data_IF_808115741724
#
_entry.id   IF_808115741724
#
_cell.length_a   1.000
_cell.length_b   1.000
_cell.length_c   1.000
_cell.angle_alpha   90.00
_cell.angle_beta   90.00
_cell.angle_gamma   90.00
#
_symmetry.space_group_name_H-M   'P 1'
#
loop_
_entity.id
_entity.type
_entity.pdbx_description
1 polymer ?
#
# COMPACT_ATOMS: atom_id res chain seq x y z
N UNK A 1 1.60 5.70 2.00
CA UNK A 1 0.88 5.96 0.88
C UNK A 1 1.74 6.64 0.26
N UNK A 2 2.85 7.13 0.82
CA UNK A 2 3.44 7.81 -1.07
C UNK A 2 3.76 7.21 -1.92
N UNK A 3 4.46 5.82 -1.77
CA UNK A 3 4.83 5.00 -2.76
C UNK A 3 3.26 4.61 -3.38
N UNK A 4 2.51 4.47 -3.16
CA UNK A 4 1.10 4.46 -3.36
C UNK A 4 0.30 5.40 -4.41
N UNK A 5 0.16 6.28 -4.27
CA UNK A 5 0.10 7.66 -4.72
C UNK A 5 1.38 8.30 -5.97
N UNK A 6 2.82 7.95 -5.62
CA UNK A 6 3.47 7.76 -6.97
C UNK A 6 3.28 7.03 -7.64
N UNK A 7 2.73 5.39 -7.35
CA UNK A 7 2.68 4.51 -8.61
C UNK A 7 0.98 4.80 -8.96
N UNK A 8 0.01 5.51 -8.40
CA UNK A 8 -1.61 6.23 -8.74
C UNK A 8 -0.99 7.19 -10.00
N UNK A 9 -0.35 7.93 -9.70
CA UNK A 9 -0.17 9.17 -10.60
C UNK A 9 0.77 8.88 -11.90
N UNK A 10 1.97 8.09 -11.60
CA UNK A 10 3.06 8.22 -12.50
C UNK A 10 3.35 6.65 -12.52
N UNK A 11 2.34 5.09 -13.27
CA UNK A 11 2.50 3.75 -13.14
C UNK A 11 3.80 3.21 -14.34
N UNK A 12 3.26 4.53 -14.91
CA UNK A 12 4.75 3.90 -15.95
C UNK A 12 6.56 4.48 -15.15
N UNK A 13 6.33 5.13 -14.23
CA UNK A 13 8.06 5.31 -13.46
C UNK A 13 8.07 4.22 -12.42
N UNK A 14 6.50 3.48 -11.97
CA UNK A 14 6.83 2.37 -10.95
C UNK A 14 6.59 1.01 -11.32
N UNK A 15 7.80 0.45 -11.00
CA UNK A 15 7.37 -1.35 -11.45
C UNK A 15 6.31 -2.02 -10.53
N UNK A 16 6.36 -1.68 -9.21
CA UNK A 16 5.36 -2.19 -8.59
C UNK A 16 5.32 -1.54 -7.17
N UNK A 17 4.67 -2.05 -5.73
CA UNK A 17 4.69 -1.26 -5.03
C UNK A 17 4.24 -2.52 -3.82
N UNK A 18 5.32 -2.03 -2.67
CA UNK A 18 5.76 -3.13 -1.17
C UNK A 18 4.97 -1.78 0.03
N UNK A 19 4.01 -2.27 0.61
CA UNK A 19 3.23 -1.58 1.83
C UNK A 19 3.80 -2.86 2.93
N UNK A 20 4.03 -1.96 4.58
CA UNK A 20 4.05 -3.13 5.47
C UNK A 20 3.33 -1.84 6.48
N UNK A 21 2.18 -2.15 7.20
CA UNK A 21 1.87 -2.06 8.06
C UNK A 21 1.31 -0.39 7.69
N UNK A 22 0.64 -0.36 6.71
CA UNK A 22 0.54 0.72 6.12
C UNK A 22 -1.29 0.61 5.95
N UNK A 23 -1.95 2.10 6.64
CA UNK A 23 -3.41 1.66 6.76
C UNK A 23 -3.95 2.54 5.94
N UNK A 24 -4.40 1.69 4.41
CA UNK A 24 -4.55 2.04 2.93
C UNK A 24 -5.79 3.00 3.60
N UNK A 25 -6.89 1.95 3.94
CA UNK A 25 -8.59 2.41 4.22
C UNK A 25 -8.31 3.73 5.65
N UNK A 26 -9.08 4.24 5.71
CA UNK A 26 -9.20 5.78 6.47
C UNK A 26 -8.32 6.21 6.83
N UNK A 27 -7.07 6.27 6.42
CA UNK A 27 -5.91 6.93 6.60
C UNK A 27 -5.42 6.60 8.28
N UNK A 28 -5.07 8.28 8.84
CA UNK A 28 -4.62 7.89 10.69
C UNK A 28 -5.51 7.56 11.12
N UNK A 29 -6.79 7.79 11.28
CA UNK A 29 -8.07 7.63 11.67
C UNK A 29 -7.71 6.27 12.50
N UNK A 30 -7.32 4.93 11.65
CA UNK A 30 -7.04 3.60 12.11
C UNK A 30 -5.98 3.34 12.91
N UNK A 31 -5.10 4.14 13.31
CA UNK A 31 -3.90 4.26 14.14
C UNK A 31 -3.99 4.80 15.41
N UNK A 32 -2.93 4.17 16.01
CA UNK A 32 -2.72 5.13 17.12
C UNK A 32 -2.19 6.54 17.57
N UNK A 33 -1.37 6.93 16.10
CA UNK A 33 -0.89 8.32 16.35
C UNK A 33 -2.03 9.03 15.55
N UNK A 34 -3.77 8.50 14.95
CA UNK A 34 -4.44 9.24 14.99
C UNK A 34 -5.09 10.23 15.90
N UNK A 35 -4.71 9.63 17.22
CA UNK A 35 -4.70 11.05 18.27
C UNK A 35 -3.69 11.76 18.36
N UNK A 36 -2.89 11.82 17.97
CA UNK A 36 -1.66 13.24 17.81
C UNK A 36 -1.97 13.81 16.50
N UNK A 37 -2.69 13.17 15.38
CA UNK A 37 -3.30 14.07 14.01
C UNK A 37 -4.08 14.66 14.37
N UNK A 38 -5.41 14.81 15.76
CA UNK A 38 -6.27 15.26 16.16
C UNK A 38 -5.56 16.19 17.34
N UNK A 39 -4.96 15.82 17.97
CA UNK A 39 -4.08 17.01 19.09
C UNK A 39 -3.38 18.17 18.10
N UNK A 40 -2.56 17.96 16.71
CA UNK A 40 -2.28 18.83 16.39
C UNK A 40 -3.23 19.52 15.34
N UNK A 41 -4.53 19.36 15.42
CA UNK A 41 -5.24 19.97 14.51
C UNK A 41 -6.24 19.62 13.39
N UNK A 42 -5.32 18.57 13.39
CA UNK A 42 -6.04 17.90 11.89
C UNK A 42 -7.12 16.98 11.96
N UNK A 43 -8.08 17.23 10.38
CA UNK A 43 -9.67 16.54 10.91
C UNK A 43 -9.56 15.31 9.96
N UNK A 44 -8.76 14.32 10.71
CA UNK A 44 -8.61 12.95 10.43
C UNK A 44 -10.09 12.30 9.39
N UNK A 45 -11.41 12.89 9.81
CA UNK A 45 -12.55 12.50 9.30
C UNK A 45 -12.18 13.53 7.54
N UNK A 46 -11.86 14.15 7.30
CA UNK A 46 -11.59 14.86 6.13
C UNK A 46 -10.43 14.21 5.46
N UNK A 47 -9.21 13.98 6.20
CA UNK A 47 -8.16 12.82 5.43
C UNK A 47 -8.86 11.79 5.27
N UNK A 48 -9.58 11.00 5.76
CA UNK A 48 -10.16 9.40 5.41
C UNK A 48 -10.77 9.86 4.26
N UNK A 49 -11.76 11.25 4.26
CA UNK A 49 -12.69 11.22 2.61
C UNK A 49 -12.22 11.78 1.36
N UNK A 50 -10.73 12.55 1.89
CA UNK A 50 -9.82 12.65 0.88
C UNK A 50 -9.18 11.23 0.13
N UNK A 51 -8.71 10.40 1.28
CA UNK A 51 -8.53 9.25 1.17
C UNK A 51 -9.10 7.93 0.28
N UNK A 52 -10.86 8.42 -0.06
CA UNK A 52 -11.29 7.30 -0.52
C UNK A 52 -11.35 7.73 -1.99
N UNK A 53 -11.44 9.55 -1.86
CA UNK A 53 -11.65 9.58 -3.18
C UNK A 53 -10.61 9.42 -4.12
N UNK A 54 -9.49 9.77 -3.43
CA UNK A 54 -8.13 9.02 -3.87
C UNK A 54 -8.14 7.93 -4.42
N UNK A 55 -8.95 6.92 -3.65
CA UNK A 55 -8.77 5.22 -3.79
C UNK A 55 -9.54 4.93 -5.09
N UNK A 56 -10.84 6.17 -5.67
CA UNK A 56 -11.40 5.67 -6.90
C UNK A 56 -10.46 5.66 -8.44
N UNK A 57 -9.40 6.46 -7.99
CA UNK A 57 -8.21 5.88 -9.26
C UNK A 57 -8.09 4.56 -8.65
N UNK A 58 -7.44 3.55 -9.19
CA UNK A 58 -7.27 1.99 -8.78
C UNK A 58 -5.39 1.72 -9.10
N UNK A 59 -4.36 1.79 -8.33
CA UNK A 59 -3.14 1.42 -8.97
C UNK A 59 -2.83 0.42 -9.77
N UNK A 60 -2.78 0.60 -11.27
CA UNK A 60 -2.49 -0.01 -12.26
C UNK A 60 -1.21 -1.25 -11.94
N UNK A 61 -0.03 -0.83 -10.96
CA UNK A 61 0.86 -1.89 -11.19
C UNK A 61 0.89 -2.71 -9.49
N UNK A 62 1.95 -4.06 -9.95
CA UNK A 62 1.25 -5.26 -8.58
C UNK A 62 1.40 -4.48 -7.56
N UNK A 63 0.67 -4.61 -6.52
CA UNK A 63 0.67 -4.54 -4.61
C UNK A 63 0.78 -5.22 -4.56
N UNK A 64 1.65 -5.33 -3.14
CA UNK A 64 1.77 -6.48 -2.20
C UNK A 64 1.89 -5.67 -0.77
N UNK A 65 0.80 -5.99 0.02
CA UNK A 65 0.43 -5.25 1.13
C UNK A 65 0.98 -6.71 2.40
N UNK A 66 1.65 -6.07 3.02
CA UNK A 66 1.86 -7.08 4.13
C UNK A 66 1.64 -6.67 5.37
N UNK A 67 0.48 -7.28 6.12
CA UNK A 67 0.17 -6.77 7.06
C UNK A 67 0.38 -7.72 8.62
N UNK A 68 0.53 -7.53 9.70
CA UNK A 68 -0.21 -8.30 11.08
C UNK A 68 -0.72 -8.09 11.89
N UNK A 69 -1.57 -9.32 12.00
CA UNK A 69 -2.76 -9.04 13.18
C UNK A 69 -2.25 -8.25 14.75
N UNK A 70 -1.27 -8.51 14.89
CA UNK A 70 -0.83 -8.20 16.09
C UNK A 70 -0.20 -6.70 16.29
N UNK A 71 -0.06 -5.97 15.05
CA UNK A 71 0.20 -4.51 14.86
C UNK A 71 -0.09 -3.40 16.64
N UNK A 72 0.08 -3.21 16.79
CA UNK A 72 0.15 -2.46 18.09
C UNK A 72 -0.09 -0.89 17.57
N UNK A 73 0.01 -0.67 16.48
CA UNK A 73 0.03 0.76 16.31
C UNK A 73 -1.09 1.18 15.05
N UNK A 74 -1.55 0.43 13.87
CA UNK A 74 -2.16 0.14 13.03
C UNK A 74 -3.05 -0.93 13.14
N UNK A 75 -4.78 -1.01 12.98
CA UNK A 75 -5.33 -1.63 12.81
C UNK A 75 -5.36 -2.64 11.45
N UNK A 76 -4.55 -3.48 11.37
CA UNK A 76 -4.89 -4.44 10.60
C UNK A 76 -5.62 -4.44 9.17
N UNK A 77 -6.67 -4.19 9.56
CA UNK A 77 -8.06 -4.34 9.06
C UNK A 77 -7.86 -2.96 7.22
N UNK A 78 -7.32 -1.55 8.42
CA UNK A 78 -6.92 -0.80 7.42
C UNK A 78 -5.97 -0.82 6.81
N UNK A 79 -5.49 -2.06 6.86
CA UNK A 79 -4.59 -2.59 5.56
C UNK A 79 -4.90 -3.70 4.20
N UNK A 80 -6.05 -3.61 4.57
CA UNK A 80 -6.80 -4.18 3.58
C UNK A 80 -7.79 -3.64 2.49
N UNK A 81 -6.74 -3.46 1.45
CA UNK A 81 -6.84 -2.83 0.60
C UNK A 81 -8.31 -3.61 -0.45
N UNK A 82 -9.28 -3.16 -0.77
CA UNK A 82 -10.31 -3.77 -1.69
C UNK A 82 -10.61 -3.18 -2.64
N UNK A 83 -9.98 -2.13 -3.18
CA UNK A 83 -10.08 -1.38 -4.27
C UNK A 83 -9.32 -1.41 -5.49
N UNK A 84 -7.98 -1.98 -5.11
CA UNK A 84 -6.88 -1.45 -6.12
C UNK A 84 -7.04 -3.32 -6.75
N UNK A 85 -7.06 -3.14 -7.78
CA UNK A 85 -7.32 -4.54 -8.48
C UNK A 85 -5.74 -5.50 -8.87
N UNK A 86 -5.99 -6.66 -8.31
CA UNK A 86 -5.24 -7.92 -8.23
C UNK A 86 -4.12 -7.77 -7.12
N UNK A 87 -4.45 -6.80 -5.98
CA UNK A 87 -3.77 -6.90 -4.64
C UNK A 87 -3.45 -8.05 -4.22
N UNK A 88 -2.08 -8.14 -3.61
CA UNK A 88 -1.94 -9.33 -2.60
C UNK A 88 -1.74 -8.92 -1.38
N UNK A 89 -2.53 -9.30 -0.98
CA UNK A 89 -2.80 -9.32 0.85
C UNK A 89 -1.65 -10.31 1.59
N UNK A 90 -0.55 -10.05 2.55
CA UNK A 90 0.31 -11.07 3.02
C UNK A 90 0.07 -10.50 4.51
N UNK A 91 -0.04 -11.56 5.40
CA UNK A 91 -0.41 -12.06 6.73
C UNK A 91 1.00 -12.32 7.05
N UNK A 92 1.44 -11.87 7.81
CA UNK A 92 2.93 -11.87 8.90
C UNK A 92 2.55 -11.93 10.70
N UNK A 93 3.23 -12.87 10.91
CA UNK A 93 3.99 -12.91 12.09
C UNK A 93 4.71 -12.38 12.63
N UNK A 94 4.16 -10.57 13.30
CA UNK A 94 5.23 -9.85 13.78
C UNK A 94 4.83 -8.77 14.36
N UNK A 95 5.52 -7.99 14.75
CA UNK A 95 4.95 -6.36 14.93
C UNK A 95 5.03 -5.50 14.17
N UNK A 96 4.16 -3.93 14.36
CA UNK A 96 4.64 -2.91 13.73
C UNK A 96 5.98 -2.62 13.09
N UNK A 97 6.69 -2.86 14.30
CA UNK A 97 8.11 -2.25 13.93
C UNK A 97 9.39 -3.28 13.16
N UNK A 98 8.58 -4.73 13.75
CA UNK A 98 9.47 -5.79 13.37
C UNK A 98 8.92 -6.08 11.58
N UNK A 99 7.98 -5.33 11.15
CA UNK A 99 7.85 -5.50 9.71
C UNK A 99 8.76 -4.82 8.77
N UNK A 100 9.66 -3.77 9.48
CA UNK A 100 10.51 -3.56 8.51
C UNK A 100 12.02 -4.65 8.29
N UNK A 101 12.51 -5.46 9.28
CA UNK A 101 13.69 -6.03 9.49
C UNK A 101 13.29 -7.33 9.92
N UNK A 102 11.99 -7.95 9.98
CA UNK A 102 11.88 -9.40 10.28
C UNK A 102 12.47 -10.14 9.00
N UNK A 103 13.44 -11.07 9.23
CA UNK A 103 13.79 -12.15 7.91
C UNK A 103 13.14 -12.22 6.72
N UNK A 104 11.29 -13.08 7.37
CA UNK A 104 10.98 -13.36 6.66
C UNK A 104 10.30 -12.22 5.77
N UNK A 105 9.78 -10.83 6.74
CA UNK A 105 9.23 -10.02 5.62
C UNK A 105 10.12 -10.22 4.56
N UNK A 106 11.12 -9.67 4.88
CA UNK A 106 12.55 -8.92 4.01
C UNK A 106 12.59 -10.15 3.16
N UNK A 107 12.48 -11.15 3.40
CA UNK A 107 12.36 -12.63 2.21
C UNK A 107 11.11 -12.39 0.80
N UNK A 108 9.89 -12.54 1.72
CA UNK A 108 8.73 -11.61 0.94
C UNK A 108 8.84 -10.86 0.03
N UNK A 109 9.50 -9.75 0.77
CA UNK A 109 10.18 -8.45 -0.16
C UNK A 109 10.70 -8.78 -1.55
N UNK A 110 11.75 -9.61 -1.14
CA UNK A 110 13.21 -9.62 -2.15
C UNK A 110 12.37 -10.82 -2.85
N UNK A 111 11.67 -11.82 -2.94
CA UNK A 111 10.73 -12.70 -3.33
C UNK A 111 10.05 -12.01 -4.82
N UNK A 112 9.24 -10.58 -4.00
CA UNK A 112 8.46 -10.01 -4.76
C UNK A 112 9.18 -8.93 -6.02
N UNK A 113 10.53 -8.66 -5.17
CA UNK A 113 11.50 -7.82 -6.03
C UNK A 113 12.33 -8.77 -7.18
N UNK A 114 12.65 -9.83 -6.71
CA UNK A 114 12.68 -10.46 -7.93
C UNK A 114 12.04 -11.10 -8.94
N UNK A 115 10.59 -10.76 -9.01
CA UNK A 115 9.93 -11.22 -10.42
C UNK A 115 9.75 -10.11 -11.11
N UNK A 116 10.96 -10.48 -12.18
CA UNK A 116 10.68 -9.85 -13.68
C UNK A 116 9.22 -9.21 -14.16
N UNK A 117 9.23 -8.05 -14.38
CA UNK A 117 8.14 -7.36 -15.25
C UNK A 117 7.57 -8.12 -16.05
N UNK A 118 6.41 -8.34 -16.95
CA UNK A 118 6.00 -8.63 -17.82
C UNK A 118 5.86 -7.84 -18.70
N UNK A 119 6.52 -7.43 -19.45
CA UNK A 119 6.69 -6.60 -20.61
C UNK A 119 5.81 -6.69 -21.45
N UNK A 120 4.96 -5.51 -21.38
CA UNK A 120 4.19 -5.49 -22.32
C UNK A 120 4.07 -5.52 -23.44
N UNK A 121 4.31 -5.83 -24.74
CA UNK A 121 4.60 -5.39 -26.07
C UNK A 121 3.68 -4.52 -26.30
N UNK A 122 4.07 -3.29 -27.12
CA UNK A 122 3.33 -1.89 -27.57
C UNK A 122 3.13 -2.86 -28.42
N UNK A 123 2.40 -3.35 -29.39
CA UNK A 123 1.63 -3.42 -30.58
C UNK A 123 1.78 -2.38 -31.43
N UNK A 124 2.82 -2.21 -31.85
CA UNK A 124 3.10 -1.07 -32.95
C UNK A 124 2.18 -1.20 -34.32
N UNK A 125 1.36 -0.12 -34.30
CA UNK A 125 0.34 -0.10 -35.08
C UNK A 125 0.91 -0.22 -36.76
N UNK A 126 0.70 -0.81 -37.56
CA UNK A 126 1.37 -0.93 -38.85
C UNK A 126 0.83 0.65 -39.36
N UNK A 127 2.00 1.50 -39.51
CA UNK A 127 1.52 2.72 -40.50
C UNK A 127 1.21 2.29 -41.93
N UNK A 128 0.20 2.62 -42.33
CA UNK A 128 -0.62 2.62 -43.84
C UNK A 128 -0.20 4.10 -44.44
#
# INVERSE_FOLDING_TARGET
MLAREVARDAPELVDRVVTMGTPVVGGPKYTRVGVAYRAAGYDVDEIERKIEVRHEVPIRVPVTAIYCKADGIVDWRACIDHKTPGIEHVEVRATHFSLGFDPKVLEIVAGRLAVQPVKTVSSGRPKR
#
